data_IF_250479171504
#
_entry.id   IF_250479171504
#
_cell.length_a   1.000
_cell.length_b   1.000
_cell.length_c   1.000
_cell.angle_alpha   90.00
_cell.angle_beta   90.00
_cell.angle_gamma   90.00
#
_symmetry.space_group_name_H-M   'P 1'
#
loop_
_entity.id
_entity.type
_entity.pdbx_description
1 polymer ?
#
# COMPACT_ATOMS: atom_id res chain seq x y z
N UNK A 1 15.83 8.76 -1.21
CA UNK A 1 16.67 7.73 -0.71
C UNK A 1 16.35 6.74 -0.02
N UNK A 2 16.30 5.71 -0.53
CA UNK A 2 15.15 4.07 -0.41
C UNK A 2 15.86 3.77 1.07
N UNK A 3 15.30 3.20 2.21
CA UNK A 3 15.77 3.13 3.06
C UNK A 3 15.68 1.42 2.93
N UNK A 4 16.76 0.68 3.32
CA UNK A 4 16.56 -0.28 3.53
C UNK A 4 15.47 -1.12 3.89
N UNK A 5 14.80 -2.21 3.65
CA UNK A 5 14.16 -3.37 4.08
C UNK A 5 14.08 -3.41 5.58
N UNK A 6 15.48 -3.38 6.32
CA UNK A 6 15.50 -3.65 7.42
C UNK A 6 15.33 -2.33 8.25
N UNK A 7 15.54 -1.40 7.85
CA UNK A 7 15.14 0.01 8.66
C UNK A 7 13.86 0.89 8.59
N UNK A 8 12.78 0.31 7.29
CA UNK A 8 11.53 0.34 7.60
C UNK A 8 10.57 0.13 8.41
N UNK A 9 11.08 -1.47 8.35
CA UNK A 9 10.44 -2.10 9.77
C UNK A 9 10.75 -1.93 10.56
N UNK A 10 11.56 -1.54 11.27
CA UNK A 10 11.72 -0.57 12.22
C UNK A 10 11.25 0.62 12.92
N UNK A 11 11.19 1.59 11.65
CA UNK A 11 10.14 2.66 11.65
C UNK A 11 8.73 2.56 11.90
N UNK A 12 8.02 1.37 11.06
CA UNK A 12 6.85 0.79 11.70
C UNK A 12 6.77 0.06 12.57
N UNK A 13 7.48 -0.44 13.31
CA UNK A 13 7.15 -0.94 14.83
C UNK A 13 7.29 0.62 15.69
N UNK A 14 8.01 1.59 15.49
CA UNK A 14 8.08 2.80 16.43
C UNK A 14 6.76 3.46 16.18
N UNK A 15 6.41 3.89 14.84
CA UNK A 15 5.31 4.47 14.70
C UNK A 15 3.39 3.88 15.45
N UNK A 16 3.80 2.87 15.46
CA UNK A 16 2.90 1.62 16.10
C UNK A 16 3.04 1.33 17.60
N UNK A 17 3.84 2.08 18.21
CA UNK A 17 4.38 2.20 19.97
C UNK A 17 5.32 1.06 20.42
N UNK A 18 5.75 0.38 19.34
CA UNK A 18 6.23 -0.89 19.79
C UNK A 18 7.33 -0.87 19.55
N UNK A 19 8.24 -1.19 21.14
CA UNK A 19 9.34 -1.07 21.82
C UNK A 19 9.74 0.53 22.36
N UNK A 20 9.36 1.62 21.78
CA UNK A 20 9.68 2.72 22.00
C UNK A 20 8.70 4.22 21.44
N UNK A 21 9.77 5.42 21.55
CA UNK A 21 9.32 6.53 20.73
C UNK A 21 10.39 6.74 19.07
N UNK A 22 11.64 5.73 19.65
CA UNK A 22 12.57 6.03 18.67
C UNK A 22 13.13 4.61 18.13
N UNK A 23 13.39 5.03 16.99
CA UNK A 23 14.24 3.68 16.23
C UNK A 23 15.43 3.28 17.16
N UNK A 24 15.84 4.14 18.07
CA UNK A 24 16.99 3.30 19.22
C UNK A 24 16.48 2.46 20.25
N UNK A 25 15.67 3.21 20.53
CA UNK A 25 14.92 2.53 21.85
C UNK A 25 14.40 1.45 21.35
N UNK A 26 13.67 1.01 20.29
CA UNK A 26 13.29 -0.23 19.96
C UNK A 26 14.57 -1.25 19.86
N UNK A 27 15.42 -1.00 19.13
CA UNK A 27 16.41 -1.82 18.75
C UNK A 27 17.28 -2.15 20.51
N UNK A 28 16.45 -1.09 21.65
CA UNK A 28 17.56 -1.58 22.71
C UNK A 28 16.04 -2.27 23.45
N UNK A 29 15.00 -1.91 23.70
CA UNK A 29 14.27 -2.68 23.93
C UNK A 29 13.72 -4.07 23.66
N UNK A 30 13.43 -3.83 22.22
CA UNK A 30 12.68 -5.55 21.45
C UNK A 30 13.71 -6.62 21.54
N UNK A 31 13.62 -7.79 22.01
CA UNK A 31 14.76 -8.75 21.97
C UNK A 31 14.39 -9.44 20.93
N UNK A 32 15.62 -10.12 20.43
CA UNK A 32 15.80 -10.85 18.89
C UNK A 32 14.12 -12.09 18.65
N UNK A 33 14.25 -12.71 19.50
CA UNK A 33 13.22 -13.74 19.51
C UNK A 33 11.70 -13.02 19.09
N UNK A 34 11.20 -11.82 20.09
CA UNK A 34 9.87 -10.69 19.86
C UNK A 34 10.21 -9.91 18.38
N UNK A 35 11.52 -10.17 18.22
CA UNK A 35 11.14 -8.99 16.61
C UNK A 35 10.97 -9.83 15.55
N UNK A 36 11.69 -11.43 15.38
CA UNK A 36 11.22 -12.19 14.58
C UNK A 36 9.30 -12.77 14.85
N UNK A 37 9.27 -13.04 16.12
CA UNK A 37 7.40 -12.94 15.86
C UNK A 37 6.38 -11.73 15.16
N UNK A 38 6.93 -10.10 15.56
CA UNK A 38 6.69 -9.37 14.57
C UNK A 38 6.96 -9.05 13.23
N UNK A 39 7.82 -9.53 12.70
CA UNK A 39 8.11 -10.13 11.53
C UNK A 39 7.24 -11.10 10.66
N UNK A 40 7.03 -12.16 11.57
CA UNK A 40 6.11 -13.45 11.02
C UNK A 40 4.90 -13.02 11.03
N UNK A 41 3.87 -11.71 12.10
CA UNK A 41 2.96 -10.99 12.13
C UNK A 41 3.00 -10.57 10.88
N UNK A 42 3.90 -9.57 10.05
CA UNK A 42 3.93 -8.94 9.26
C UNK A 42 3.93 -9.41 8.06
N UNK A 43 4.60 -10.47 7.89
CA UNK A 43 5.06 -11.50 6.69
C UNK A 43 3.19 -11.76 6.41
N UNK A 44 2.59 -12.63 7.53
CA UNK A 44 0.70 -13.00 7.41
C UNK A 44 0.24 -11.74 6.87
N UNK A 45 0.15 -11.06 7.94
CA UNK A 45 -0.99 -10.08 7.67
C UNK A 45 -0.98 -8.66 6.98
N UNK A 46 0.15 -8.47 6.76
CA UNK A 46 0.38 -7.23 5.56
C UNK A 46 1.44 -6.83 6.80
N UNK A 47 1.50 -5.17 6.16
CA UNK A 47 1.41 -4.19 7.01
C UNK A 47 1.06 -3.83 8.62
N UNK A 48 1.59 -3.69 9.52
CA UNK A 48 1.21 -3.02 11.13
C UNK A 48 0.68 -1.70 10.50
N UNK A 49 0.85 -1.15 9.91
CA UNK A 49 0.50 0.46 9.60
C UNK A 49 -1.13 0.08 9.39
N UNK A 50 -1.83 0.37 10.28
CA UNK A 50 -3.53 -0.11 9.60
C UNK A 50 -4.25 1.30 8.82
N UNK A 51 -3.64 2.20 9.01
CA UNK A 51 -3.68 3.27 8.29
C UNK A 51 -3.64 2.73 6.58
N UNK A 52 -2.52 2.42 5.94
CA UNK A 52 -2.81 2.49 5.01
C UNK A 52 -3.54 1.25 4.51
N UNK A 53 -4.25 0.37 5.36
CA UNK A 53 -5.36 -0.40 4.99
C UNK A 53 -6.74 0.30 4.72
N UNK A 54 -6.76 1.26 5.69
CA UNK A 54 -8.07 2.06 5.62
C UNK A 54 -8.03 3.22 4.24
N UNK A 55 -7.22 3.47 4.06
CA UNK A 55 -6.30 4.58 3.02
C UNK A 55 -6.97 3.41 1.52
N UNK A 56 -6.67 2.74 1.35
CA UNK A 56 -6.74 1.76 0.23
C UNK A 56 -8.57 1.18 0.15
N UNK A 57 -8.60 0.66 1.39
CA UNK A 57 -10.38 0.42 1.37
C UNK A 57 -11.04 2.05 1.07
N UNK A 58 -10.62 2.79 1.53
CA UNK A 58 -11.77 4.74 1.32
C UNK A 58 -11.08 4.80 -0.43
N UNK A 59 -9.97 4.30 -0.77
CA UNK A 59 -9.69 5.02 -2.09
C UNK A 59 -10.92 3.89 -3.06
N UNK A 60 -10.71 2.70 -2.94
CA UNK A 60 -11.61 1.40 -3.57
C UNK A 60 -13.00 2.13 -3.25
N UNK A 61 -13.52 2.46 -1.91
CA UNK A 61 -14.82 3.34 -1.98
C UNK A 61 -15.45 4.46 -2.81
N UNK A 62 -14.07 5.44 -2.77
CA UNK A 62 -13.98 6.41 -3.71
C UNK A 62 -14.11 6.24 -5.21
N UNK A 63 -13.60 5.59 -5.67
CA UNK A 63 -13.98 4.92 -7.18
C UNK A 63 -14.97 4.04 -7.45
N UNK A 64 -15.61 3.43 -6.21
CA UNK A 64 -17.03 2.70 -6.79
C UNK A 64 -18.28 3.70 -6.40
N UNK A 65 -18.11 4.80 -5.79
CA UNK A 65 -18.93 5.87 -5.62
C UNK A 65 -18.81 6.59 -6.88
N UNK A 66 -17.76 7.05 -7.27
CA UNK A 66 -17.27 7.96 -8.45
C UNK A 66 -17.92 7.14 -9.93
N UNK A 67 -17.67 5.80 -9.90
CA UNK A 67 -18.34 4.94 -11.19
C UNK A 67 -19.50 4.61 -11.25
N UNK A 68 -20.14 4.66 -10.17
CA UNK A 68 -21.88 4.47 -9.91
C UNK A 68 -22.32 6.03 -10.79
N UNK A 69 -21.59 7.19 -10.97
CA UNK A 69 -22.20 8.27 -11.42
C UNK A 69 -21.53 8.77 -12.85
N UNK A 70 -20.30 8.20 -12.76
CA UNK A 70 -19.99 8.89 -14.64
C UNK A 70 -19.98 7.64 -15.42
N UNK A 71 -19.77 8.44 -16.88
CA UNK A 71 -19.80 7.83 -18.06
C UNK A 71 -19.13 6.83 -18.01
N UNK A 72 -18.87 5.73 -19.02
CA UNK A 72 -17.65 5.16 -19.47
C UNK A 72 -15.92 5.15 -19.21
N UNK A 73 -16.50 6.14 -20.45
CA UNK A 73 -15.30 6.88 -20.50
C UNK A 73 -14.84 7.99 -19.10
N UNK A 74 -15.73 8.16 -18.74
CA UNK A 74 -14.78 9.06 -17.47
C UNK A 74 -14.66 7.96 -16.06
N UNK A 75 -14.59 6.33 -16.31
CA UNK A 75 -14.60 5.59 -15.42
C UNK A 75 -13.33 5.48 -14.59
N UNK A 76 -12.90 5.72 -13.34
CA UNK A 76 -11.55 5.58 -12.97
C UNK A 76 -11.26 3.94 -12.71
N UNK A 77 -10.23 3.20 -13.00
CA UNK A 77 -9.49 2.11 -13.70
C UNK A 77 -8.98 1.33 -12.54
N UNK A 78 -8.25 2.37 -12.11
CA UNK A 78 -7.23 1.72 -11.18
C UNK A 78 -7.52 3.14 -9.45
N UNK A 79 -8.16 2.20 -8.43
CA UNK A 79 -8.06 3.02 -7.44
C UNK A 79 -6.18 3.70 -6.42
N UNK A 80 -5.52 3.44 -6.94
CA UNK A 80 -4.17 4.18 -6.08
C UNK A 80 -3.77 5.32 -6.95
N UNK A 81 -4.88 5.31 -7.69
CA UNK A 81 -4.75 7.04 -8.54
C UNK A 81 -4.86 7.72 -7.22
N UNK A 82 -5.79 7.63 -6.36
CA UNK A 82 -5.99 8.68 -5.16
C UNK A 82 -5.11 8.45 -3.78
N UNK A 83 -3.71 7.66 -4.04
CA UNK A 83 -2.76 7.13 -3.04
C UNK A 83 -1.80 7.15 -3.86
N UNK A 84 -1.24 8.58 -3.71
CA UNK A 84 -0.17 9.59 -3.99
C UNK A 84 1.32 8.41 -4.02
N UNK A 85 0.92 7.69 -3.01
CA UNK A 85 2.31 7.01 -2.39
C UNK A 85 2.52 5.71 -2.78
N UNK A 86 1.64 5.10 -3.55
CA UNK A 86 1.40 3.89 -4.46
C UNK A 86 2.01 4.29 -5.39
N UNK A 87 3.27 3.08 -6.26
CA UNK A 87 3.53 2.83 -7.19
C UNK A 87 2.30 2.42 -8.27
N UNK A 88 1.68 2.80 -9.18
CA UNK A 88 0.71 1.90 -9.96
C UNK A 88 1.85 1.17 -10.79
N UNK A 89 1.53 -0.34 -10.54
CA UNK A 89 2.27 -0.81 -11.70
C UNK A 89 2.28 -0.87 -13.13
N UNK A 90 3.51 -0.15 -13.44
CA UNK A 90 3.39 0.13 -15.43
C UNK A 90 2.95 -1.23 -15.99
N UNK A 91 1.87 -1.06 -16.67
CA UNK A 91 0.77 -1.64 -18.09
C UNK A 91 2.06 -2.14 -18.88
N UNK A 92 1.66 -3.29 -19.16
CA UNK A 92 2.82 -3.96 -19.69
C UNK A 92 2.07 -3.37 -21.30
N UNK A 93 2.79 -4.02 -22.67
CA UNK A 93 2.21 -3.50 -23.74
C UNK A 93 1.16 -4.37 -24.52
N UNK A 94 0.96 -5.64 -24.02
CA UNK A 94 -0.07 -6.16 -24.56
C UNK A 94 -1.27 -5.47 -24.06
N UNK A 95 -1.19 -4.77 -22.60
CA UNK A 95 -2.30 -4.33 -21.82
C UNK A 95 -2.80 -3.27 -22.40
N UNK A 96 -1.57 -2.39 -22.72
CA UNK A 96 -2.27 -1.23 -23.45
C UNK A 96 -2.58 -1.54 -25.20
N UNK A 97 -2.07 -2.10 -25.19
CA UNK A 97 -2.95 -2.92 -26.60
C UNK A 97 -3.90 -2.94 -26.79
N UNK A 98 -4.77 -3.94 -25.77
CA UNK A 98 -5.97 -4.19 -25.13
C UNK A 98 -6.76 -3.08 -24.91
N UNK A 99 -6.36 -2.41 -24.50
CA UNK A 99 -7.54 -1.11 -23.94
C UNK A 99 -7.22 -0.40 -24.96
N UNK A 100 -6.47 -0.24 -26.18
CA UNK A 100 -6.83 0.73 -27.49
C UNK A 100 -7.38 -0.18 -28.22
N UNK A 101 -7.84 -1.44 -28.55
CA UNK A 101 -8.75 -2.07 -29.33
C UNK A 101 -9.86 -1.91 -29.04
N UNK A 102 -9.76 -2.06 -27.58
CA UNK A 102 -11.20 -2.12 -26.81
C UNK A 102 -12.23 -0.63 -27.19
N UNK A 103 -10.97 0.40 -27.16
CA UNK A 103 -11.84 1.43 -27.02
C UNK A 103 -11.96 2.39 -28.45
N UNK A 104 -11.64 1.39 -29.62
CA UNK A 104 -11.91 1.30 -30.99
C UNK A 104 -13.03 0.74 -31.63
N UNK A 105 -13.51 -0.36 -30.84
CA UNK A 105 -14.73 -1.37 -31.15
C UNK A 105 -15.67 -0.58 -30.28
N UNK A 106 -16.11 0.84 -29.21
CA UNK A 106 -16.88 0.97 -28.55
C UNK A 106 -17.15 2.80 -29.42
#
# INVERSE_FOLDING_TARGET
MDLESGEEFWCELVINGIGGRTIAEAKANISRPELMTWRSYRDKYGSLFFGRRLEQEFARLFVRYFNSHASEDERIEDAREYMLHEEIPPTSFEEERMKAIKKKST
#
